data_IF_870147683141
#
_entry.id   IF_870147683141
#
_cell.length_a   1.000
_cell.length_b   1.000
_cell.length_c   1.000
_cell.angle_alpha   90.00
_cell.angle_beta   90.00
_cell.angle_gamma   90.00
#
_symmetry.space_group_name_H-M   'P 1'
#
loop_
_entity.id
_entity.type
_entity.pdbx_description
1 polymer ?
#
# COMPACT_ATOMS: atom_id res chain seq x y z
N UNK A 1 -0.02 -5.64 16.18
CA UNK A 1 0.11 -6.73 14.87
C UNK A 1 -0.39 -6.06 14.02
N UNK A 2 0.57 -6.05 12.73
CA UNK A 2 0.08 -5.56 11.68
C UNK A 2 -1.49 -5.91 10.97
N UNK A 3 -2.01 -4.97 10.60
CA UNK A 3 -3.27 -5.83 9.56
C UNK A 3 -3.29 -6.05 8.05
N UNK A 4 -3.52 -7.10 8.24
CA UNK A 4 -3.34 -8.00 6.87
C UNK A 4 -3.59 -6.80 5.31
N UNK A 5 -2.69 -6.58 4.73
CA UNK A 5 -2.05 -5.96 3.84
C UNK A 5 -2.43 -7.03 2.18
N UNK A 6 -3.67 -6.61 2.05
CA UNK A 6 -4.21 -7.37 0.62
C UNK A 6 -3.43 -6.83 -1.11
N UNK A 7 -2.92 -7.37 -1.28
CA UNK A 7 -1.87 -7.27 -2.22
C UNK A 7 -1.91 -8.15 -3.66
N UNK A 8 -2.46 -7.69 -5.10
CA UNK A 8 -2.32 -8.49 -6.31
C UNK A 8 -1.16 -8.22 -6.70
N UNK A 9 -0.39 -9.50 -7.61
CA UNK A 9 0.55 -9.29 -8.43
C UNK A 9 0.35 -10.32 -9.64
N UNK A 10 0.42 -9.34 -10.96
CA UNK A 10 0.42 -10.11 -12.23
C UNK A 10 1.96 -10.55 -12.43
N UNK A 11 2.44 -11.76 -12.93
CA UNK A 11 3.84 -11.90 -13.12
C UNK A 11 3.64 -11.83 -14.69
N UNK A 12 4.77 -12.00 -15.58
CA UNK A 12 5.37 -12.61 -16.70
C UNK A 12 6.30 -13.48 -16.85
N UNK A 13 6.19 -14.71 -16.86
CA UNK A 13 7.62 -15.36 -17.33
C UNK A 13 8.02 -14.87 -18.64
N UNK A 14 9.50 -14.45 -18.54
CA UNK A 14 9.85 -13.41 -19.28
C UNK A 14 10.90 -14.53 -20.20
N UNK A 15 11.88 -14.95 -19.15
CA UNK A 15 12.69 -16.06 -19.81
C UNK A 15 12.84 -17.46 -18.82
N UNK A 16 11.96 -18.71 -19.23
CA UNK A 16 11.44 -19.94 -18.89
C UNK A 16 13.27 -20.49 -18.35
N UNK A 17 13.72 -20.56 -18.70
CA UNK A 17 15.26 -21.47 -18.48
C UNK A 17 16.00 -20.11 -17.42
N UNK A 18 15.84 -19.17 -17.37
CA UNK A 18 16.34 -18.29 -15.58
C UNK A 18 14.88 -18.75 -14.48
N UNK A 19 14.01 -18.77 -14.95
CA UNK A 19 12.25 -19.36 -14.42
C UNK A 19 13.00 -20.55 -13.69
N UNK A 20 13.55 -21.35 -14.01
CA UNK A 20 13.58 -23.06 -14.08
C UNK A 20 15.10 -23.07 -13.23
N UNK A 21 15.94 -22.20 -13.52
CA UNK A 21 17.39 -22.42 -12.96
C UNK A 21 17.99 -21.70 -11.99
N UNK A 22 17.18 -20.41 -11.69
CA UNK A 22 18.02 -19.40 -10.78
C UNK A 22 17.59 -19.40 -9.40
N UNK A 23 16.44 -20.01 -9.37
CA UNK A 23 15.74 -20.16 -8.00
C UNK A 23 15.16 -21.56 -7.67
N UNK A 24 14.80 -22.22 -6.42
CA UNK A 24 13.87 -22.81 -6.47
C UNK A 24 12.63 -23.11 -6.80
N UNK A 25 12.32 -21.52 -6.60
CA UNK A 25 10.46 -21.23 -6.96
C UNK A 25 10.32 -19.94 -6.90
N UNK A 26 10.41 -19.10 -8.57
CA UNK A 26 10.30 -17.80 -8.68
C UNK A 26 9.69 -17.28 -8.42
N UNK A 27 8.39 -17.47 -8.50
CA UNK A 27 6.84 -17.00 -7.97
C UNK A 27 6.49 -16.79 -6.55
N UNK A 28 7.39 -17.68 -6.27
CA UNK A 28 7.73 -17.43 -5.00
C UNK A 28 8.52 -16.85 -3.87
N UNK A 29 9.62 -16.26 -4.61
CA UNK A 29 10.76 -15.66 -4.06
C UNK A 29 10.04 -14.27 -4.05
N UNK A 30 9.47 -13.67 -5.30
CA UNK A 30 8.79 -12.55 -6.16
C UNK A 30 7.99 -12.03 -5.29
N UNK A 31 7.51 -13.30 -4.61
CA UNK A 31 5.76 -13.15 -3.61
C UNK A 31 6.92 -12.71 -2.61
N UNK A 32 7.84 -12.82 -1.51
CA UNK A 32 8.29 -12.49 -0.39
C UNK A 32 8.71 -11.44 -0.58
N UNK A 33 9.62 -11.16 -1.55
CA UNK A 33 10.38 -9.84 -2.14
C UNK A 33 9.01 -8.71 -2.18
N UNK A 34 8.01 -8.49 -2.75
CA UNK A 34 6.90 -8.02 -2.62
C UNK A 34 5.87 -8.01 -1.18
N UNK A 35 6.17 -8.79 -0.24
CA UNK A 35 5.17 -8.61 0.95
C UNK A 35 6.55 -7.72 2.11
N UNK A 36 7.77 -7.95 1.41
CA UNK A 36 8.29 -7.28 2.58
C UNK A 36 9.08 -5.92 2.07
N UNK A 37 8.82 -6.03 0.76
CA UNK A 37 9.03 -4.05 -0.17
C UNK A 37 8.03 -3.18 0.26
N UNK A 38 6.88 -3.93 0.28
CA UNK A 38 5.59 -3.19 0.92
C UNK A 38 5.52 -3.10 2.33
N UNK A 39 6.18 -3.68 2.87
CA UNK A 39 6.21 -3.62 4.69
C UNK A 39 7.11 -2.02 5.02
N UNK A 40 8.38 -2.46 4.44
CA UNK A 40 9.20 -1.19 4.14
C UNK A 40 8.47 0.15 3.76
N UNK A 41 8.23 -0.09 2.33
CA UNK A 41 7.70 1.29 2.28
C UNK A 41 6.71 1.85 3.15
N UNK A 42 5.34 1.21 3.35
CA UNK A 42 4.51 1.71 4.04
C UNK A 42 4.95 2.01 5.58
N UNK A 43 6.18 0.87 5.88
CA UNK A 43 7.06 1.79 7.67
C UNK A 43 7.35 3.44 7.15
N UNK A 44 8.19 3.71 6.31
CA UNK A 44 8.63 5.05 5.75
C UNK A 44 7.45 6.22 5.72
N UNK A 45 6.64 5.76 5.33
CA UNK A 45 5.05 7.18 5.20
C UNK A 45 4.39 7.09 6.00
N UNK A 46 4.39 8.25 6.30
CA UNK A 46 3.26 8.76 7.63
C UNK A 46 1.85 8.43 7.30
N UNK A 47 1.24 8.02 8.24
CA UNK A 47 -0.63 7.68 7.79
C UNK A 47 -1.73 8.24 7.06
N UNK A 48 -1.15 10.09 7.10
CA UNK A 48 -1.84 10.75 6.15
C UNK A 48 -0.81 10.20 4.29
N UNK A 49 -0.21 10.37 4.34
CA UNK A 49 0.57 10.42 2.98
C UNK A 49 0.48 9.24 2.29
N UNK A 50 0.17 7.84 3.31
CA UNK A 50 -0.65 6.55 2.85
C UNK A 50 -1.57 6.90 1.61
N UNK A 51 -2.45 7.52 1.86
CA UNK A 51 -3.88 7.69 1.14
C UNK A 51 -3.29 9.00 -0.09
N UNK A 52 -2.86 9.87 -0.22
CA UNK A 52 -2.12 10.83 -0.97
C UNK A 52 -1.19 10.32 -1.75
N UNK A 53 -0.24 9.24 -2.02
CA UNK A 53 0.71 8.88 -2.51
C UNK A 53 0.81 7.65 -2.96
N UNK A 54 -0.52 7.08 -2.99
CA UNK A 54 -0.64 5.65 -3.60
C UNK A 54 0.25 5.45 -5.32
N UNK A 55 0.27 5.92 -5.78
CA UNK A 55 1.01 5.99 -6.85
C UNK A 55 1.87 5.77 -7.10
N UNK A 56 2.57 7.51 -6.46
CA UNK A 56 4.64 7.22 -6.21
C UNK A 56 4.73 5.66 -5.30
N UNK A 57 3.85 5.31 -4.18
CA UNK A 57 4.28 4.11 -3.10
C UNK A 57 4.71 3.18 -4.16
N UNK A 58 3.57 3.06 -5.33
CA UNK A 58 3.08 1.65 -5.86
C UNK A 58 4.72 1.79 -7.02
N UNK A 59 5.03 2.74 -7.89
CA UNK A 59 5.62 2.58 -8.98
C UNK A 59 6.68 2.35 -8.76
N UNK A 60 7.12 3.15 -7.29
CA UNK A 60 8.85 2.41 -5.96
C UNK A 60 8.72 1.07 -5.93
N UNK A 61 7.54 0.23 -5.12
CA UNK A 61 7.47 -1.22 -4.93
C UNK A 61 7.57 -1.95 -6.62
N UNK A 62 6.73 -1.65 -7.49
CA UNK A 62 6.85 -2.14 -8.78
C UNK A 62 8.27 -2.19 -9.84
N UNK A 63 9.32 -1.01 -8.99
CA UNK A 63 10.66 -0.87 -9.58
C UNK A 63 11.28 -1.74 -8.77
N UNK A 64 11.50 -1.68 -7.29
CA UNK A 64 12.51 -2.55 -6.44
C UNK A 64 11.99 -4.14 -6.95
N UNK A 65 10.82 -4.47 -7.08
CA UNK A 65 10.05 -5.91 -7.44
C UNK A 65 10.83 -5.83 -8.68
N UNK A 66 10.88 -5.18 -9.91
CA UNK A 66 11.10 -5.46 -11.66
C UNK A 66 12.67 -5.99 -11.65
N UNK A 67 13.34 -5.05 -10.57
CA UNK A 67 15.09 -5.61 -9.99
C UNK A 67 15.19 -6.62 -9.73
N UNK A 68 14.32 -7.76 -8.56
CA UNK A 68 15.20 -8.82 -8.14
C UNK A 68 14.20 -9.59 -9.52
N UNK A 69 12.80 -9.34 -9.80
CA UNK A 69 12.46 -10.39 -10.96
C UNK A 69 13.19 -10.96 -12.08
N UNK A 70 13.88 -10.12 -12.40
CA UNK A 70 14.59 -10.26 -13.63
C UNK A 70 15.60 -11.35 -13.65
N UNK A 71 16.21 -11.20 -12.39
CA UNK A 71 17.34 -12.07 -11.97
C UNK A 71 16.65 -13.63 -12.07
N UNK A 72 15.44 -13.57 -11.72
CA UNK A 72 14.60 -14.73 -11.70
C UNK A 72 13.70 -14.95 -13.20
N UNK A 73 13.98 -14.44 -14.26
CA UNK A 73 13.42 -14.69 -15.48
C UNK A 73 11.63 -14.11 -15.80
N UNK A 74 11.06 -13.49 -14.30
CA UNK A 74 10.51 -12.58 -14.65
C UNK A 74 9.99 -11.53 -14.61
N UNK A 75 9.16 -10.84 -14.91
CA UNK A 75 8.81 -9.21 -15.02
C UNK A 75 7.36 -9.29 -14.51
N UNK A 76 6.93 -8.17 -13.70
CA UNK A 76 5.64 -7.58 -12.79
C UNK A 76 5.08 -6.73 -13.50
N UNK A 77 4.18 -7.37 -13.93
CA UNK A 77 3.44 -6.67 -15.37
C UNK A 77 2.33 -5.19 -14.10
N UNK A 78 2.17 -5.98 -13.10
CA UNK A 78 1.21 -5.17 -12.25
C UNK A 78 1.39 -5.35 -10.65
N UNK A 79 1.54 -4.59 -10.16
CA UNK A 79 1.14 -4.53 -8.85
C UNK A 79 0.36 -3.25 -8.01
N UNK A 80 -0.83 -4.25 -7.35
CA UNK A 80 -1.90 -3.27 -6.78
C UNK A 80 -2.48 -3.86 -5.74
N UNK A 81 -2.55 -2.75 -4.42
CA UNK A 81 -2.97 -2.73 -2.92
C UNK A 81 -4.29 -2.55 -2.53
N UNK A 82 -4.89 -3.67 -2.48
CA UNK A 82 -6.27 -3.74 -2.65
C UNK A 82 -7.04 -3.31 -1.60
N UNK A 83 -6.39 -3.35 -0.23
CA UNK A 83 -6.77 -1.89 0.89
C UNK A 83 -6.17 -2.77 1.63
N UNK A 84 -5.86 -1.80 2.80
CA UNK A 84 -5.18 -1.74 3.95
C UNK A 84 -6.63 -1.28 5.49
N UNK A 85 -7.10 -2.84 5.92
CA UNK A 85 -7.58 -2.30 7.11
C UNK A 85 -6.73 -1.91 8.08
N UNK A 86 -7.06 -0.26 8.38
CA UNK A 86 -6.65 0.41 9.70
C UNK A 86 -6.98 -0.54 10.82
N UNK A 87 -6.13 -0.70 12.00
CA UNK A 87 -6.26 -1.22 13.07
C UNK A 87 -6.92 -0.89 13.68
N UNK A 88 -7.82 -1.30 14.80
CA UNK A 88 -8.98 -1.11 15.37
C UNK A 88 -9.19 0.46 16.01
N UNK A 89 -7.86 0.53 16.77
CA UNK A 89 -7.10 1.73 17.64
C UNK A 89 -7.11 2.69 16.44
N UNK A 90 -6.55 2.82 15.52
CA UNK A 90 -6.61 3.89 14.46
C UNK A 90 -7.75 4.67 13.76
N UNK A 91 -8.62 3.40 13.94
CA UNK A 91 -10.04 3.33 13.19
C UNK A 91 -10.90 4.41 14.23
N UNK A 92 -10.78 3.86 15.39
CA UNK A 92 -11.12 5.00 16.78
C UNK A 92 -10.96 6.02 16.52
N UNK A 93 -9.27 6.65 16.41
CA UNK A 93 -9.05 7.70 16.21
C UNK A 93 -9.59 8.69 14.78
N UNK A 94 -10.00 7.71 13.72
CA UNK A 94 -10.25 8.34 13.25
C UNK A 94 -11.68 8.95 13.18
N UNK A 95 -12.35 8.32 13.87
CA UNK A 95 -14.07 8.65 14.06
C UNK A 95 -14.11 9.58 14.89
N UNK A 96 -13.35 9.71 15.71
CA UNK A 96 -13.10 10.83 16.69
C UNK A 96 -12.98 12.12 16.47
N UNK A 97 -12.16 12.44 15.50
CA UNK A 97 -11.50 13.38 14.76
C UNK A 97 -12.35 13.13 13.53
N UNK A 98 -12.76 13.03 13.11
CA UNK A 98 -14.29 13.28 12.38
C UNK A 98 -15.64 13.61 12.77
N UNK A 99 -15.55 13.09 13.97
CA UNK A 99 -16.86 13.43 14.71
C UNK A 99 -16.82 15.14 15.06
N UNK A 100 -15.05 15.31 16.04
CA UNK A 100 -15.10 16.68 16.28
C UNK A 100 -14.84 17.64 15.36
N UNK A 101 -14.45 17.43 13.76
CA UNK A 101 -14.82 18.30 12.53
C UNK A 101 -16.02 18.77 12.29
N UNK A 102 -17.07 17.50 12.76
CA UNK A 102 -18.43 17.75 12.49
C UNK A 102 -18.82 18.53 13.43
N UNK A 103 -18.53 18.73 14.65
CA UNK A 103 -19.01 19.37 16.18
C UNK A 103 -18.56 20.69 15.53
N UNK A 104 -17.16 21.08 14.99
CA UNK A 104 -16.77 22.44 15.08
C UNK A 104 -17.25 23.27 13.70
N UNK A 105 -17.63 22.34 13.04
CA UNK A 105 -18.59 22.92 11.63
C UNK A 105 -19.70 23.25 12.07
N UNK A 106 -20.61 22.25 12.54
CA UNK A 106 -21.61 23.16 13.21
C UNK A 106 -21.49 23.84 14.15
N UNK A 107 -21.00 24.51 14.91
CA UNK A 107 -20.39 25.47 15.65
C UNK A 107 -20.61 26.80 14.72
N UNK A 108 -19.48 26.57 13.79
CA UNK A 108 -18.81 27.29 13.04
C UNK A 108 -20.46 28.51 11.90
N UNK A 109 -21.08 26.88 11.90
CA UNK A 109 -22.66 27.54 10.84
C UNK A 109 -23.72 28.30 11.75
N UNK A 110 -23.68 27.44 13.46
CA UNK A 110 -24.65 28.26 13.95
C UNK A 110 -24.18 29.83 14.46
N UNK A 111 -22.46 29.90 14.97
CA UNK A 111 -22.39 31.38 14.97
C UNK A 111 -22.14 32.37 13.45
N UNK A 112 -22.17 31.31 11.99
CA UNK A 112 -22.53 32.19 10.78
C UNK A 112 -23.83 32.75 10.83
N UNK A 113 -24.79 32.05 11.27
CA UNK A 113 -26.24 31.75 10.92
C UNK A 113 -26.79 33.11 12.37
N UNK A 114 -26.17 33.63 13.27
CA UNK A 114 -26.64 34.24 14.46
C UNK A 114 -26.21 35.61 14.10
N UNK A 115 -24.78 36.00 13.43
CA UNK A 115 -23.99 36.88 12.84
C UNK A 115 -24.85 37.66 11.82
N UNK A 116 -25.80 37.31 11.54
CA UNK A 116 -26.75 38.04 10.21
C UNK A 116 -28.11 38.63 10.81
#
# INVERSE_FOLDING_TARGET
MMSAIHHVLILQIMDPYLASYSVENPIYEVLQLAKTTTRSEYGKTTLNNMFEDRDTVNEKIVTIINEGATDWGLKCLRYEIRNITPPEEIRAALTDAEAEKKWCAQILAAEARRGK
#
